data_IF_040533670702
#
_entry.id   IF_040533670702
#
_cell.length_a   1.000
_cell.length_b   1.000
_cell.length_c   1.000
_cell.angle_alpha   90.00
_cell.angle_beta   90.00
_cell.angle_gamma   90.00
#
_symmetry.space_group_name_H-M   'P 1'
#
loop_
_entity.id
_entity.type
_entity.pdbx_description
1 polymer ?
#
# COMPACT_ATOMS: atom_id res chain seq x y z
N UNK A 1 5.47 5.91 -13.28
CA UNK A 1 4.00 6.11 -13.45
C UNK A 1 3.87 8.17 -14.27
N UNK A 2 4.26 8.99 -13.58
CA UNK A 2 4.60 10.20 -13.70
C UNK A 2 5.54 10.27 -14.90
N UNK A 3 6.80 9.95 -14.87
CA UNK A 3 7.61 10.33 -16.63
C UNK A 3 6.96 9.55 -17.82
N UNK A 4 5.94 8.98 -17.85
CA UNK A 4 5.38 8.13 -19.24
C UNK A 4 4.02 8.95 -19.07
N UNK A 5 3.69 9.71 -18.63
CA UNK A 5 2.04 11.26 -18.57
C UNK A 5 0.87 10.68 -17.77
N UNK A 6 1.12 9.98 -16.65
CA UNK A 6 0.02 9.89 -15.48
C UNK A 6 0.51 11.14 -14.93
N UNK A 7 -0.99 11.63 -14.76
CA UNK A 7 -1.32 12.96 -13.74
C UNK A 7 -0.58 12.87 -12.41
N UNK A 8 -0.97 12.02 -11.63
CA UNK A 8 -1.34 11.76 -9.96
C UNK A 8 -0.61 10.19 -9.75
N UNK A 9 0.41 10.25 -8.89
CA UNK A 9 1.03 9.20 -8.44
C UNK A 9 0.89 9.56 -6.85
N UNK A 10 0.14 8.40 -6.35
CA UNK A 10 -0.53 8.17 -5.31
C UNK A 10 0.51 6.86 -4.80
N UNK A 11 1.28 6.88 -3.54
CA UNK A 11 2.32 5.34 -3.13
C UNK A 11 1.69 5.51 -1.96
N UNK A 12 1.40 4.25 -1.81
CA UNK A 12 1.26 3.64 -0.11
C UNK A 12 2.26 3.04 0.28
N UNK A 13 2.65 3.04 1.20
CA UNK A 13 3.86 2.29 2.06
C UNK A 13 4.11 2.78 3.71
N UNK A 14 4.78 1.66 4.15
CA UNK A 14 5.04 1.48 5.49
C UNK A 14 5.37 3.17 6.25
N UNK A 15 4.99 3.50 7.92
CA UNK A 15 5.47 4.80 7.93
C UNK A 15 6.73 5.23 8.23
N UNK A 16 7.54 4.42 8.40
CA UNK A 16 8.97 4.40 8.27
C UNK A 16 9.79 4.55 6.81
N UNK A 17 9.26 4.22 5.83
CA UNK A 17 9.09 4.92 4.46
C UNK A 17 8.70 5.66 3.62
N UNK A 18 7.79 6.89 4.63
CA UNK A 18 6.97 7.75 4.48
C UNK A 18 7.85 9.36 4.15
N UNK A 19 8.79 9.21 4.94
CA UNK A 19 9.67 10.35 4.72
C UNK A 19 10.75 10.59 4.09
N UNK A 20 11.51 9.75 3.84
CA UNK A 20 12.61 9.38 2.76
C UNK A 20 12.11 9.30 1.24
N UNK A 21 11.01 8.98 1.19
CA UNK A 21 10.04 8.72 -0.32
C UNK A 21 9.93 10.38 -0.47
N UNK A 22 9.19 10.98 0.34
CA UNK A 22 8.69 11.84 0.07
C UNK A 22 9.86 13.26 -0.46
N UNK A 23 11.30 12.54 0.28
CA UNK A 23 12.20 13.82 -0.26
C UNK A 23 12.76 13.50 -1.50
N UNK A 24 12.29 12.74 -2.28
CA UNK A 24 12.64 12.60 -3.50
C UNK A 24 12.38 13.23 -4.72
N UNK A 25 10.68 13.45 -4.55
CA UNK A 25 9.80 14.19 -5.25
C UNK A 25 9.12 14.66 -4.84
N UNK A 26 8.86 16.60 -4.82
CA UNK A 26 8.00 16.88 -4.15
C UNK A 26 6.10 16.35 -4.96
N UNK A 27 6.24 15.94 -6.53
CA UNK A 27 5.14 15.36 -7.37
C UNK A 27 4.67 14.17 -6.44
N UNK A 28 5.21 13.54 -5.91
CA UNK A 28 4.84 12.28 -4.90
C UNK A 28 3.39 12.30 -3.71
N UNK A 29 2.49 12.01 -4.03
CA UNK A 29 1.38 11.75 -2.84
C UNK A 29 1.89 10.32 -2.10
N UNK A 30 2.45 10.69 -1.12
CA UNK A 30 3.21 9.60 -0.22
C UNK A 30 1.60 9.81 1.06
N UNK A 31 1.53 8.81 1.42
CA UNK A 31 0.60 8.14 2.52
C UNK A 31 1.35 6.82 3.39
N UNK A 32 1.24 6.82 4.61
CA UNK A 32 1.77 5.94 5.29
C UNK A 32 0.41 4.85 5.68
N UNK A 33 0.30 3.64 4.97
CA UNK A 33 -1.22 2.56 5.28
C UNK A 33 -0.90 1.76 6.65
N UNK A 34 0.37 1.45 6.53
CA UNK A 34 1.25 0.60 8.09
C UNK A 34 1.67 1.39 8.51
N UNK A 35 2.35 0.40 9.73
CA UNK A 35 3.68 0.76 10.68
C UNK A 35 3.90 -0.28 10.76
N UNK A 36 5.60 -0.45 9.93
CA UNK A 36 6.24 -2.06 10.45
C UNK A 36 6.33 -2.20 11.88
N UNK A 37 6.60 -1.65 12.45
CA UNK A 37 6.70 -2.11 13.92
C UNK A 37 5.67 -2.77 14.75
N UNK A 38 4.38 -2.33 13.78
CA UNK A 38 3.28 -2.80 14.88
C UNK A 38 3.31 -4.82 13.39
N UNK A 39 3.42 -4.12 12.12
CA UNK A 39 2.95 -5.08 11.57
C UNK A 39 4.34 -6.67 12.11
N UNK A 40 5.58 -5.85 12.37
CA UNK A 40 6.31 -7.37 12.63
C UNK A 40 6.29 -7.13 13.90
N UNK A 41 5.04 -7.00 14.90
CA UNK A 41 5.26 -7.46 15.89
C UNK A 41 5.11 -8.68 16.43
N UNK A 42 5.33 -9.29 17.48
CA UNK A 42 5.32 -10.84 17.94
C UNK A 42 4.03 -11.33 18.20
N UNK A 43 3.14 -10.01 18.82
CA UNK A 43 2.04 -10.19 19.67
C UNK A 43 0.64 -10.13 18.37
N UNK A 44 0.29 -11.28 17.83
CA UNK A 44 -0.47 -10.79 16.97
C UNK A 44 -1.63 -10.42 17.03
N UNK A 45 -2.42 -9.87 18.63
CA UNK A 45 -3.71 -9.28 18.61
C UNK A 45 -3.04 -7.61 17.86
N UNK A 46 -1.95 -7.18 17.50
CA UNK A 46 -1.17 -5.88 17.63
C UNK A 46 -1.08 -6.36 15.64
N UNK A 47 -0.50 -7.29 15.40
CA UNK A 47 -0.31 -7.68 14.16
C UNK A 47 -2.13 -8.02 13.29
N UNK A 48 -2.39 -8.12 13.73
CA UNK A 48 -4.20 -8.04 12.36
C UNK A 48 -4.81 -7.18 12.83
N UNK A 49 -5.04 -6.36 14.29
CA UNK A 49 -5.36 -4.97 13.90
C UNK A 49 -4.34 -4.70 12.83
N UNK A 50 -3.41 -4.08 13.00
CA UNK A 50 -2.43 -3.03 11.73
C UNK A 50 -2.84 -3.99 10.67
N UNK A 51 -2.77 -5.18 10.56
CA UNK A 51 -3.24 -5.89 8.87
C UNK A 51 -4.70 -5.37 8.54
N UNK A 52 -6.20 -5.12 9.43
CA UNK A 52 -7.14 -4.78 8.86
C UNK A 52 -7.28 -3.12 8.63
N UNK A 53 -6.36 -2.63 9.79
CA UNK A 53 -6.28 -1.01 9.59
C UNK A 53 -5.40 -0.41 7.83
N UNK A 54 -4.46 -1.46 7.49
CA UNK A 54 -4.30 -1.56 6.14
C UNK A 54 -5.24 -1.66 5.24
N UNK A 55 -5.90 -2.54 5.05
CA UNK A 55 -6.41 -3.31 4.13
C UNK A 55 -7.83 -1.91 4.43
N UNK A 56 -8.15 -1.58 5.58
CA UNK A 56 -9.48 -0.45 5.85
C UNK A 56 -9.06 1.09 4.83
N UNK A 57 -7.85 1.48 5.16
CA UNK A 57 -6.96 2.67 4.51
C UNK A 57 -6.66 2.69 3.18
N UNK A 58 -6.12 1.28 2.55
CA UNK A 58 -6.49 1.46 1.04
C UNK A 58 -7.62 0.75 0.80
N UNK A 59 -9.18 0.46 1.17
CA UNK A 59 -9.80 0.08 0.66
C UNK A 59 -10.67 1.73 0.47
N UNK A 60 -10.67 2.61 1.55
CA UNK A 60 -10.95 4.02 1.36
C UNK A 60 -10.32 4.84 -0.15
N UNK A 61 -9.14 4.16 -0.29
CA UNK A 61 -8.20 5.14 -1.19
C UNK A 61 -8.93 4.55 -2.72
N UNK A 62 -9.21 2.96 -2.97
CA UNK A 62 -9.09 2.45 -3.99
C UNK A 62 -10.25 3.08 -4.65
N UNK A 63 -11.29 3.75 -4.76
CA UNK A 63 -12.24 4.65 -5.17
C UNK A 63 -11.50 5.84 -5.95
N UNK A 64 -10.46 6.11 -5.69
CA UNK A 64 -9.67 7.36 -6.04
C UNK A 64 -8.88 7.03 -7.68
N UNK A 65 -8.68 5.99 -7.37
CA UNK A 65 -7.38 5.21 -8.20
C UNK A 65 -8.13 4.48 -9.71
N UNK A 66 -7.51 4.79 -10.89
CA UNK A 66 -7.75 4.70 -12.10
C UNK A 66 -7.21 2.83 -12.68
N UNK A 67 -6.00 2.64 -12.07
CA UNK A 67 -5.25 1.76 -11.69
C UNK A 67 -4.23 1.62 -10.35
N UNK A 68 -3.70 0.28 -9.95
CA UNK A 68 -3.27 0.19 -8.94
C UNK A 68 -2.22 -1.09 -9.38
N UNK A 69 -0.91 -0.34 -8.79
CA UNK A 69 0.33 -1.50 -9.17
C UNK A 69 0.83 -2.23 -7.68
N UNK A 70 0.65 -3.42 -7.29
CA UNK A 70 1.65 -3.64 -6.29
C UNK A 70 2.70 -4.35 -6.34
N UNK A 71 3.71 -4.19 -5.23
CA UNK A 71 4.92 -4.94 -5.68
C UNK A 71 6.23 -3.86 -5.26
N UNK A 72 6.29 -3.16 -6.01
CA UNK A 72 7.66 -2.35 -5.58
C UNK A 72 8.11 -2.15 -4.32
N UNK A 73 9.17 -3.03 -3.87
CA UNK A 73 9.68 -2.49 -2.43
C UNK A 73 8.73 -3.24 -1.51
N UNK A 74 7.72 -4.09 -1.80
CA UNK A 74 6.92 -4.91 -0.66
C UNK A 74 7.61 -5.70 0.30
N UNK A 75 8.54 -6.16 -0.40
CA UNK A 75 9.45 -7.22 0.60
C UNK A 75 9.09 -8.95 0.71
N UNK A 76 9.07 -9.11 1.68
CA UNK A 76 8.20 -10.74 1.64
C UNK A 76 7.65 -11.44 3.03
N UNK A 77 7.73 -10.28 3.56
CA UNK A 77 7.06 -10.55 5.13
C UNK A 77 5.10 -11.45 5.04
N UNK A 78 5.12 -12.29 5.52
CA UNK A 78 3.88 -12.51 5.71
C UNK A 78 2.79 -12.47 5.73
N UNK A 79 2.53 -11.21 7.02
CA UNK A 79 1.94 -10.03 7.66
C UNK A 79 1.50 -9.45 6.70
N UNK A 80 2.61 -8.70 5.82
CA UNK A 80 2.34 -7.38 5.10
C UNK A 80 1.55 -8.38 3.60
N UNK A 81 2.35 -9.83 3.41
CA UNK A 81 1.62 -10.29 1.96
C UNK A 81 0.19 -10.36 2.02
N UNK A 82 -0.62 -11.04 3.47
CA UNK A 82 -1.76 -11.64 3.75
C UNK A 82 -2.86 -9.87 3.81
N UNK A 83 -2.23 -9.19 4.64
CA UNK A 83 -2.44 -7.71 4.34
C UNK A 83 -2.87 -7.34 3.25
N UNK A 84 -2.28 -7.50 1.93
CA UNK A 84 -1.92 -7.02 0.77
C UNK A 84 -3.17 -7.64 -0.31
N UNK A 85 -3.20 -9.02 0.15
CA UNK A 85 -4.12 -10.05 -0.70
C UNK A 85 -5.53 -9.71 -0.41
N UNK A 86 -5.62 -9.32 1.18
CA UNK A 86 -6.86 -8.71 1.36
C UNK A 86 -7.57 -7.41 0.29
N UNK A 87 -6.48 -6.37 0.15
CA UNK A 87 -6.28 -5.52 -1.08
C UNK A 87 -6.37 -5.52 -2.16
N UNK A 88 -6.08 -7.08 -2.34
CA UNK A 88 -6.31 -7.33 -4.14
C UNK A 88 -7.31 -7.58 -4.13
N UNK A 89 -8.16 -8.47 -3.14
CA UNK A 89 -9.93 -8.68 -3.43
C UNK A 89 -10.54 -7.43 -3.55
N UNK A 90 -10.35 -6.71 -2.51
CA UNK A 90 -11.07 -5.61 -2.54
C UNK A 90 -10.99 -4.70 -4.30
N UNK A 91 -9.49 -5.29 -4.45
CA UNK A 91 -9.69 -3.92 -5.94
C UNK A 91 -9.92 -4.90 -7.30
N UNK A 92 -10.34 -5.92 -6.89
CA UNK A 92 -11.04 -6.87 -8.06
C UNK A 92 -12.08 -6.70 -7.91
N UNK A 93 -12.92 -6.58 -6.43
CA UNK A 93 -14.72 -6.27 -6.47
C UNK A 93 -15.10 -5.34 -7.19
N UNK A 94 -13.49 -4.48 -7.52
CA UNK A 94 -14.02 -3.02 -7.40
C UNK A 94 -14.29 -3.00 -9.00
N UNK A 95 -13.08 -4.14 -9.92
CA UNK A 95 -13.05 -4.35 -11.31
C UNK A 95 -12.11 -3.20 -11.80
N UNK A 96 -10.65 -2.46 -10.52
CA UNK A 96 -9.66 -1.51 -10.79
C UNK A 96 -8.46 -3.16 -11.21
N UNK A 97 -7.88 -2.09 -12.67
CA UNK A 97 -7.26 -2.51 -13.56
C UNK A 97 -5.86 -2.93 -12.28
N UNK A 98 -5.34 -4.18 -12.36
CA UNK A 98 -4.31 -4.35 -11.21
C UNK A 98 -2.61 -4.76 -11.98
N UNK A 99 -1.92 -4.19 -11.64
CA UNK A 99 -0.16 -4.47 -11.98
C UNK A 99 0.24 -5.07 -11.11
N UNK A 100 0.78 -6.36 -10.82
CA UNK A 100 1.11 -7.24 -9.85
C UNK A 100 2.97 -7.89 -10.73
N UNK A 101 3.85 -6.79 -9.82
CA UNK A 101 5.21 -7.05 -10.22
C UNK A 101 5.63 -7.40 -8.95
N UNK A 102 6.90 -7.94 -8.94
CA UNK A 102 8.10 -8.70 -7.70
C UNK A 102 7.07 -10.47 -7.25
#
# INVERSE_FOLDING_TARGET
ALRVGAELLYLCTALEATGPIKSYSPELMVSEVYRWSHMSSIEAGVKEQEQERMIQKMEALLPRFHALTIGPGLGRDDAVLAAVAGVIEKAKARNLPLVIDA
#
